data_IF_428870956415
#
_entry.id   IF_428870956415
#
_cell.length_a   1.000
_cell.length_b   1.000
_cell.length_c   1.000
_cell.angle_alpha   90.00
_cell.angle_beta   90.00
_cell.angle_gamma   90.00
#
_symmetry.space_group_name_H-M   'P 1'
#
loop_
_entity.id
_entity.type
_entity.pdbx_description
1 polymer ?
#
# COMPACT_ATOMS: atom_id res chain seq x y z
N UNK A 1 18.32 -14.40 -22.45
CA UNK A 1 17.34 -15.45 -22.37
C UNK A 1 17.58 -16.05 -21.19
N UNK A 2 18.85 -16.30 -20.53
CA UNK A 2 19.13 -17.25 -19.45
C UNK A 2 18.31 -16.80 -18.36
N UNK A 3 18.42 -14.98 -17.77
CA UNK A 3 17.95 -14.41 -16.88
C UNK A 3 16.74 -14.73 -16.29
N UNK A 4 15.90 -14.33 -17.81
CA UNK A 4 14.17 -14.48 -17.49
C UNK A 4 13.94 -16.33 -17.39
N UNK A 5 14.79 -16.75 -17.58
CA UNK A 5 14.26 -18.57 -17.07
C UNK A 5 14.51 -18.92 -15.43
N UNK A 6 15.94 -18.24 -15.26
CA UNK A 6 16.23 -18.32 -13.71
C UNK A 6 14.75 -17.42 -12.83
N UNK A 7 14.18 -16.34 -13.11
CA UNK A 7 13.28 -15.97 -12.47
C UNK A 7 12.24 -16.67 -12.56
N UNK A 8 12.09 -17.10 -14.38
CA UNK A 8 10.30 -17.91 -14.06
C UNK A 8 11.04 -19.27 -13.09
N UNK A 9 12.09 -19.82 -12.89
CA UNK A 9 12.28 -21.28 -12.17
C UNK A 9 12.18 -20.58 -10.44
N UNK A 10 12.82 -19.37 -10.31
CA UNK A 10 12.78 -18.69 -9.05
C UNK A 10 11.15 -18.53 -8.19
N UNK A 11 10.16 -18.29 -9.66
CA UNK A 11 8.92 -17.71 -9.00
C UNK A 11 7.78 -18.66 -9.48
N UNK A 12 8.21 -20.06 -10.00
CA UNK A 12 6.89 -21.13 -10.23
C UNK A 12 6.46 -21.73 -9.54
N UNK A 13 6.81 -21.45 -8.26
CA UNK A 13 6.16 -22.52 -6.68
C UNK A 13 4.82 -20.87 -5.97
N UNK A 14 4.50 -19.61 -6.28
CA UNK A 14 4.45 -18.81 -6.08
C UNK A 14 2.80 -19.55 -5.50
N UNK A 15 2.32 -19.02 -4.29
CA UNK A 15 0.67 -19.44 -4.00
C UNK A 15 0.27 -17.83 -3.75
N UNK A 16 -0.20 -17.50 -4.69
CA UNK A 16 -0.77 -16.24 -4.24
C UNK A 16 -2.24 -16.38 -3.37
N UNK A 17 -3.01 -15.54 -2.42
CA UNK A 17 -3.87 -15.41 -1.78
C UNK A 17 -4.46 -13.85 -2.32
N UNK A 18 -5.85 -13.89 -2.50
CA UNK A 18 -6.66 -12.43 -2.47
C UNK A 18 -6.05 -11.90 -2.20
N UNK A 19 -5.78 -11.54 -0.93
CA UNK A 19 -4.91 -10.54 0.14
C UNK A 19 -4.13 -10.01 -0.79
N UNK A 20 -3.16 -10.81 -1.56
CA UNK A 20 -1.85 -10.45 -2.00
C UNK A 20 -2.25 -9.86 -3.30
N UNK A 21 -3.05 -9.80 -3.90
CA UNK A 21 -3.28 -9.03 -4.79
C UNK A 21 -3.48 -7.17 -4.42
N UNK A 22 -4.55 -7.34 -3.68
CA UNK A 22 -5.21 -6.37 -2.88
C UNK A 22 -3.75 -5.60 -2.12
N UNK A 23 -2.57 -6.59 -1.39
CA UNK A 23 -1.66 -5.57 -0.89
C UNK A 23 -0.60 -5.17 -2.10
N UNK A 24 -0.32 -5.84 -2.86
CA UNK A 24 0.53 -5.47 -3.92
C UNK A 24 -0.04 -3.97 -5.07
N UNK A 25 -1.41 -4.43 -5.31
CA UNK A 25 -1.69 -3.59 -6.06
C UNK A 25 -1.82 -2.03 -5.11
N UNK A 26 -2.25 -1.78 -4.07
CA UNK A 26 -2.09 -0.78 -3.03
C UNK A 26 -1.00 -0.49 -3.25
N UNK A 27 0.20 -1.27 -2.82
CA UNK A 27 1.84 -0.56 -2.86
C UNK A 27 2.00 0.05 -4.47
N UNK A 28 1.67 -0.70 -5.25
CA UNK A 28 2.30 -0.21 -6.71
C UNK A 28 1.24 0.92 -7.04
N UNK A 29 0.05 1.48 -6.51
CA UNK A 29 -0.98 1.92 -6.87
C UNK A 29 -0.28 3.23 -6.30
N UNK A 30 -0.16 3.56 -4.54
CA UNK A 30 0.45 4.42 -4.02
C UNK A 30 1.88 4.92 -4.42
N UNK A 31 2.63 3.86 -4.31
CA UNK A 31 4.24 4.52 -4.85
C UNK A 31 3.85 5.00 -6.72
N UNK A 32 3.02 4.64 -7.13
CA UNK A 32 2.87 5.33 -8.90
C UNK A 32 2.00 6.54 -8.27
N UNK A 33 1.20 6.90 -7.63
CA UNK A 33 0.37 8.19 -7.86
C UNK A 33 1.35 9.56 -7.02
N UNK A 34 2.74 8.79 -6.44
CA UNK A 34 3.58 10.17 -5.37
C UNK A 34 4.05 10.79 -6.58
N UNK A 35 4.53 9.63 -8.11
CA UNK A 35 5.41 9.94 -9.13
C UNK A 35 5.03 11.52 -9.47
N UNK A 36 3.51 11.39 -9.83
CA UNK A 36 2.63 12.98 -10.23
C UNK A 36 2.41 13.71 -9.52
N UNK A 37 2.14 13.43 -8.56
CA UNK A 37 1.71 14.30 -7.33
C UNK A 37 2.45 14.64 -6.02
N UNK A 38 3.79 14.24 -5.75
CA UNK A 38 5.06 15.24 -5.21
C UNK A 38 5.11 16.61 -4.98
N UNK A 39 4.48 17.19 -5.08
CA UNK A 39 5.23 18.77 -5.23
C UNK A 39 5.00 19.15 -3.59
N UNK A 40 4.34 18.58 -2.64
CA UNK A 40 4.33 19.14 -1.09
C UNK A 40 4.85 18.09 -0.25
N UNK A 41 5.50 17.21 -0.96
CA UNK A 41 6.55 15.65 0.00
C UNK A 41 8.11 16.04 -0.74
N UNK A 42 8.27 16.30 0.56
CA UNK A 42 9.78 16.74 1.27
C UNK A 42 10.38 14.81 0.71
N UNK A 43 11.42 14.29 -0.10
CA UNK A 43 12.17 13.21 -0.27
C UNK A 43 11.23 12.37 -0.81
N UNK A 44 10.10 12.99 -1.48
CA UNK A 44 9.17 12.10 -2.29
C UNK A 44 9.74 10.79 -3.00
N UNK A 45 11.26 10.68 -3.93
CA UNK A 45 11.48 9.64 -4.21
C UNK A 45 11.57 8.33 -3.31
N UNK A 46 11.86 8.64 -2.14
CA UNK A 46 12.08 7.47 -1.15
C UNK A 46 10.84 6.63 -0.99
N UNK A 47 9.70 6.98 -1.25
CA UNK A 47 8.35 6.30 -1.23
C UNK A 47 8.44 5.10 -2.09
N UNK A 48 8.25 5.73 -3.33
CA UNK A 48 8.07 4.34 -4.43
C UNK A 48 9.08 3.26 -4.45
N UNK A 49 10.66 3.73 -4.12
CA UNK A 49 11.76 2.90 -3.76
C UNK A 49 11.53 1.95 -2.60
N UNK A 50 10.73 2.49 -1.65
CA UNK A 50 10.24 1.74 -0.10
C UNK A 50 9.26 0.38 -0.45
N UNK A 51 8.30 1.75 -1.35
CA UNK A 51 7.39 0.44 -2.08
C UNK A 51 7.91 -0.60 -2.56
N UNK A 52 8.67 -0.23 -3.79
CA UNK A 52 9.42 -1.37 -4.22
C UNK A 52 9.77 -2.67 -3.98
N UNK A 53 10.90 -2.23 -2.49
CA UNK A 53 11.77 -2.99 -1.44
C UNK A 53 10.37 -3.75 -0.61
N UNK A 54 9.53 -2.84 -0.15
CA UNK A 54 8.45 -3.98 0.08
C UNK A 54 8.07 -4.92 -0.46
N UNK A 55 7.59 -4.73 -1.86
CA UNK A 55 6.94 -5.65 -2.90
C UNK A 55 7.87 -6.65 -3.04
N UNK A 56 9.28 -6.46 -3.35
CA UNK A 56 9.97 -7.88 -3.50
C UNK A 56 10.19 -8.18 -2.16
N UNK A 57 9.79 -7.84 -0.84
CA UNK A 57 9.96 -8.58 0.39
C UNK A 57 8.89 -9.74 0.75
N UNK A 58 8.00 -8.77 -0.01
CA UNK A 58 6.28 -9.96 0.29
C UNK A 58 6.70 -10.84 -0.81
N UNK A 59 6.93 -10.81 -1.74
CA UNK A 59 7.48 -11.50 -2.92
C UNK A 59 7.94 -12.79 -2.37
N UNK A 60 9.35 -12.54 -1.62
CA UNK A 60 10.26 -12.99 -1.04
C UNK A 60 9.61 -14.22 -0.03
N UNK A 61 8.88 -13.28 0.94
CA UNK A 61 8.59 -13.99 2.01
C UNK A 61 7.37 -14.98 1.28
N UNK A 62 6.26 -14.76 0.59
CA UNK A 62 5.20 -15.35 -0.03
C UNK A 62 6.46 -17.12 -1.00
N UNK A 63 7.19 -16.59 -1.06
CA UNK A 63 8.26 -17.79 -2.23
C UNK A 63 8.81 -18.76 -1.19
N UNK A 64 9.40 -18.24 -0.01
CA UNK A 64 9.74 -18.76 1.12
C UNK A 64 8.64 -19.42 1.96
N UNK A 65 7.67 -19.19 2.15
CA UNK A 65 6.28 -19.74 3.21
C UNK A 65 5.98 -20.98 1.94
N UNK A 66 5.71 -21.06 0.42
CA UNK A 66 5.62 -21.95 -0.01
C UNK A 66 6.49 -23.04 -0.17
N UNK A 67 7.56 -22.77 -0.31
CA UNK A 67 8.48 -23.57 -0.64
C UNK A 67 9.07 -24.28 0.84
N UNK A 68 8.97 -23.82 2.27
CA UNK A 68 9.46 -23.97 3.12
C UNK A 68 8.32 -24.05 4.37
N UNK A 69 7.98 -25.03 4.67
CA UNK A 69 6.88 -25.55 6.04
C UNK A 69 7.63 -25.23 7.46
N UNK A 70 8.05 -23.42 6.96
CA UNK A 70 8.66 -23.03 8.76
C UNK A 70 7.29 -22.20 9.26
N UNK A 71 7.15 -22.30 10.91
CA UNK A 71 5.96 -21.79 11.61
C UNK A 71 5.85 -20.12 11.32
N UNK A 72 7.63 -19.77 11.76
CA UNK A 72 8.02 -18.04 11.82
C UNK A 72 7.46 -17.72 9.92
N UNK A 73 7.74 -18.57 9.10
CA UNK A 73 7.25 -18.13 8.11
C UNK A 73 5.61 -18.49 7.79
N UNK A 74 5.01 -19.03 8.13
CA UNK A 74 3.77 -19.12 8.03
C UNK A 74 2.87 -17.85 8.87
N UNK A 75 3.51 -17.55 9.94
CA UNK A 75 3.27 -16.52 11.02
C UNK A 75 3.10 -14.87 10.16
N UNK A 76 4.38 -14.95 9.57
CA UNK A 76 4.35 -13.69 8.86
C UNK A 76 3.58 -13.62 7.75
N UNK A 77 3.77 -14.99 6.61
CA UNK A 77 2.23 -14.49 5.92
C UNK A 77 1.03 -14.61 5.91
N UNK A 78 0.24 -14.64 6.96
CA UNK A 78 -0.90 -14.80 7.72
C UNK A 78 -0.85 -13.29 8.29
N UNK A 79 0.42 -12.32 8.85
CA UNK A 79 -0.49 -11.37 9.34
C UNK A 79 0.52 -10.01 8.37
N UNK A 80 1.35 -10.27 8.07
CA UNK A 80 2.27 -9.53 6.71
C UNK A 80 0.74 -8.55 6.11
N UNK A 81 -0.64 -9.03 5.47
CA UNK A 81 -0.96 -8.23 4.86
C UNK A 81 -2.01 -6.92 6.08
N UNK A 82 -2.25 -7.04 7.36
CA UNK A 82 -2.42 -6.24 8.09
C UNK A 82 -1.91 -5.67 8.59
N UNK A 83 -0.76 -5.48 8.48
CA UNK A 83 0.79 -4.67 9.00
C UNK A 83 0.71 -4.09 7.80
N UNK A 84 1.00 -5.10 6.33
CA UNK A 84 1.26 -3.95 4.80
C UNK A 84 -0.20 -2.59 4.23
N UNK A 85 -1.44 -3.30 4.73
CA UNK A 85 -2.61 -2.46 4.81
C UNK A 85 -2.82 -1.35 6.17
N UNK A 86 -2.26 -1.08 7.13
CA UNK A 86 -2.40 -0.57 8.01
C UNK A 86 -1.03 0.90 7.65
N UNK A 87 0.02 0.15 7.30
CA UNK A 87 1.05 1.47 7.01
C UNK A 87 0.18 2.00 5.85
N UNK A 88 -0.27 1.27 4.95
CA UNK A 88 -0.61 1.84 3.46
C UNK A 88 -2.24 3.25 3.75
N UNK A 89 -2.57 2.75 4.89
CA UNK A 89 -3.77 3.74 5.35
C UNK A 89 -3.37 4.73 5.67
N UNK A 90 -2.22 4.57 6.53
CA UNK A 90 -1.45 5.58 6.95
C UNK A 90 -1.18 6.84 6.34
N UNK A 91 -0.28 6.18 5.18
CA UNK A 91 0.21 6.75 4.06
C UNK A 91 -1.02 7.83 2.82
N UNK A 92 -1.89 6.78 2.49
CA UNK A 92 -3.07 7.46 1.82
C UNK A 92 -3.68 8.98 2.55
N UNK A 93 -3.94 8.79 3.79
CA UNK A 93 -4.03 9.96 4.47
C UNK A 93 -3.46 10.94 4.01
N UNK A 94 -2.46 10.89 4.21
CA UNK A 94 -1.19 12.10 3.55
C UNK A 94 -0.99 12.06 2.05
N UNK A 95 -1.26 11.36 1.38
CA UNK A 95 -1.55 11.08 -0.56
C UNK A 95 -2.83 11.46 -0.31
N UNK A 96 -3.96 12.06 -0.20
CA UNK A 96 -5.19 12.14 -0.21
C UNK A 96 -5.22 13.90 0.13
N UNK A 97 -4.77 14.48 0.93
CA UNK A 97 -4.32 15.49 1.13
C UNK A 97 -3.44 16.12 -0.05
N UNK A 98 -2.75 16.03 -0.34
CA UNK A 98 -1.89 16.58 -1.06
C UNK A 98 -2.14 16.55 -2.49
N UNK A 99 -3.28 15.64 -2.85
CA UNK A 99 -4.39 15.37 -4.25
C UNK A 99 -5.48 16.51 -4.02
N UNK A 100 -5.86 16.50 -3.11
CA UNK A 100 -7.01 17.19 -2.51
C UNK A 100 -7.09 17.86 -1.50
N UNK A 101 -6.47 19.23 -1.46
CA UNK A 101 -6.71 19.70 -0.13
C UNK A 101 -7.70 20.44 0.39
N UNK A 102 -8.30 19.23 1.05
CA UNK A 102 -9.72 20.00 1.56
C UNK A 102 -10.57 20.27 0.56
N UNK A 103 -10.52 20.07 -0.78
CA UNK A 103 -11.48 21.10 -1.64
C UNK A 103 -13.01 21.03 -1.40
N UNK A 104 -13.44 19.89 -0.87
CA UNK A 104 -14.96 20.12 0.00
C UNK A 104 -15.39 19.83 0.56
N UNK A 105 -14.41 20.25 1.66
CA UNK A 105 -14.38 20.30 3.30
C UNK A 105 -15.62 21.70 3.90
N UNK A 106 -15.13 22.63 3.16
CA UNK A 106 -16.63 23.76 3.22
C UNK A 106 -18.04 23.35 2.84
N UNK A 107 -18.12 22.36 1.60
CA UNK A 107 -19.09 22.32 1.09
C UNK A 107 -19.91 21.21 2.08
N UNK A 108 -19.13 20.35 3.11
CA UNK A 108 -19.10 18.80 3.75
C UNK A 108 -20.04 19.95 5.01
N UNK A 109 -19.08 20.92 5.49
CA UNK A 109 -19.32 21.45 6.63
C UNK A 109 -20.56 22.29 6.96
N UNK A 110 -20.68 23.11 5.38
CA UNK A 110 -22.19 23.67 5.24
C UNK A 110 -23.44 22.96 5.08
N UNK A 111 -23.24 21.51 4.56
CA UNK A 111 -24.31 20.69 4.27
C UNK A 111 -24.24 20.22 5.71
N UNK A 112 -23.72 19.61 6.38
CA UNK A 112 -23.54 19.60 7.55
C UNK A 112 -24.42 20.50 8.82
N UNK A 113 -24.00 21.37 8.81
CA UNK A 113 -24.80 22.98 9.38
C UNK A 113 -26.08 22.99 8.66
N UNK A 114 -26.60 22.63 7.63
CA UNK A 114 -27.43 23.01 6.84
C UNK A 114 -28.57 21.87 7.25
N UNK A 115 -27.49 20.64 7.33
CA UNK A 115 -28.61 19.11 8.04
C UNK A 115 -29.69 19.41 10.03
N UNK A 116 -28.18 19.98 10.53
CA UNK A 116 -28.24 20.00 12.01
C UNK A 116 -28.27 20.91 12.44
N UNK A 117 -28.13 22.29 11.68
CA UNK A 117 -28.17 23.64 12.57
C UNK A 117 -27.16 24.04 13.45
N UNK A 118 -26.21 23.23 13.61
CA UNK A 118 -25.42 23.42 14.18
C UNK A 118 -23.81 22.76 13.83
N UNK A 119 -22.55 23.62 14.17
CA UNK A 119 -21.38 22.71 13.74
C UNK A 119 -21.34 21.97 15.42
N UNK A 120 -20.44 20.80 15.14
CA UNK A 120 -19.94 20.36 15.82
C UNK A 120 -18.58 20.94 16.36
N UNK A 121 -18.49 21.47 17.72
CA UNK A 121 -17.14 22.17 18.17
C UNK A 121 -16.73 20.64 18.90
N UNK A 122 -15.69 20.57 18.36
CA UNK A 122 -14.15 19.84 19.49
C UNK A 122 -13.99 21.08 20.21
#
# INVERSE_FOLDING_TARGET
MKILQTIKARYQHLSFHPMDYTVFGYLAFLGLLIIPFHNDVPDWPKYPVLHLIWIVAILELIRLAAVKQHPVLTFFRTFYPALGLGIAWMELNSLVTMIFPYWANDFVVNMDLAIFGVHPTV
#
